data_IF_761720578372
#
_entry.id   IF_761720578372
#
_cell.length_a   1.000
_cell.length_b   1.000
_cell.length_c   1.000
_cell.angle_alpha   90.00
_cell.angle_beta   90.00
_cell.angle_gamma   90.00
#
_symmetry.space_group_name_H-M   'P 1'
#
loop_
_entity.id
_entity.type
_entity.pdbx_description
1 polymer ?
#
# COMPACT_ATOMS: atom_id res chain seq x y z
N UNK A 1 -19.90 -22.25 26.50
CA UNK A 1 -19.48 -20.21 27.16
C UNK A 1 -19.23 -20.47 25.34
N UNK A 2 -19.59 -19.51 24.19
CA UNK A 2 -18.85 -19.19 23.19
C UNK A 2 -18.19 -18.28 23.28
N UNK A 3 -17.11 -17.90 23.13
CA UNK A 3 -16.15 -16.89 23.15
C UNK A 3 -16.35 -16.62 21.69
N UNK A 4 -17.18 -15.73 21.64
CA UNK A 4 -17.33 -14.24 20.47
C UNK A 4 -15.68 -13.74 20.37
N UNK A 5 -15.12 -13.77 19.36
CA UNK A 5 -14.14 -13.61 18.91
C UNK A 5 -14.28 -11.90 18.84
N UNK A 6 -13.67 -11.66 19.36
CA UNK A 6 -13.60 -9.65 19.39
C UNK A 6 -13.28 -9.49 17.60
N UNK A 7 -14.03 -8.79 17.16
CA UNK A 7 -13.92 -8.43 16.43
C UNK A 7 -13.54 -7.12 15.77
N UNK A 8 -12.15 -7.38 15.98
CA UNK A 8 -10.79 -6.28 15.38
C UNK A 8 -11.28 -4.94 14.52
N UNK A 9 -11.52 -4.04 15.13
CA UNK A 9 -12.09 -2.96 14.00
C UNK A 9 -11.23 -2.76 12.78
N UNK A 10 -11.93 -2.89 11.82
CA UNK A 10 -11.44 -2.93 10.31
C UNK A 10 -10.76 -1.51 9.63
N UNK A 11 -9.37 -1.73 9.66
CA UNK A 11 -8.53 -0.52 9.40
C UNK A 11 -8.66 0.10 7.83
N UNK A 12 -9.70 0.94 7.70
CA UNK A 12 -10.17 1.30 6.64
C UNK A 12 -9.54 2.98 6.10
N UNK A 13 -8.76 3.02 5.09
CA UNK A 13 -8.49 4.19 4.81
C UNK A 13 -8.98 4.65 2.98
N UNK A 14 -8.79 5.85 2.69
CA UNK A 14 -9.25 6.05 1.64
C UNK A 14 -7.95 7.00 1.08
N UNK A 15 -7.72 6.40 -0.03
CA UNK A 15 -6.25 6.96 -0.97
C UNK A 15 -6.87 7.50 -2.22
N UNK A 16 -6.38 9.04 -1.99
CA UNK A 16 -6.61 9.99 -2.93
C UNK A 16 -5.64 10.75 -3.60
N UNK A 17 -5.31 10.70 -5.07
CA UNK A 17 -4.40 11.06 -6.10
C UNK A 17 -4.51 11.31 -7.13
N UNK A 18 -4.00 12.44 -7.69
CA UNK A 18 -4.61 13.48 -8.49
C UNK A 18 -6.57 13.18 -8.09
N UNK A 19 -6.98 12.60 -9.58
CA UNK A 19 -8.03 12.51 -9.74
C UNK A 19 -8.72 11.74 -9.46
N UNK A 20 -7.76 10.21 -9.15
CA UNK A 20 -8.19 9.04 -8.60
C UNK A 20 -8.35 8.95 -6.73
N UNK A 21 -9.60 8.71 -6.73
CA UNK A 21 -9.91 8.18 -5.17
C UNK A 21 -10.27 6.67 -4.57
N UNK A 22 -9.84 5.92 -4.30
CA UNK A 22 -9.71 4.35 -3.34
C UNK A 22 -10.43 4.57 -2.75
N UNK A 23 -10.85 3.15 -1.96
CA UNK A 23 -11.14 2.59 -0.19
C UNK A 23 -9.86 1.74 -0.56
N UNK A 24 -9.25 1.67 0.65
CA UNK A 24 -8.54 0.47 0.90
C UNK A 24 -8.65 -0.20 2.86
N UNK A 25 -7.95 -1.22 3.01
CA UNK A 25 -8.29 -1.84 4.07
C UNK A 25 -7.02 -2.79 4.57
N UNK A 26 -5.85 -1.48 5.82
CA UNK A 26 -5.06 -2.46 6.18
C UNK A 26 -4.96 -3.27 6.73
N UNK A 27 -3.85 -4.54 6.86
CA UNK A 27 -3.72 -5.83 7.26
C UNK A 27 -3.36 -5.37 9.05
N UNK A 28 -3.71 -6.52 9.47
CA UNK A 28 -3.04 -6.73 11.17
C UNK A 28 -1.91 -6.84 11.27
N UNK A 29 -0.64 -6.21 10.90
CA UNK A 29 0.66 -6.03 11.08
C UNK A 29 1.00 -4.87 11.86
N UNK A 30 2.29 -5.14 12.32
CA UNK A 30 2.83 -3.97 13.21
C UNK A 30 3.40 -2.67 12.05
N UNK A 31 3.76 -2.89 10.89
CA UNK A 31 4.11 -2.25 10.11
C UNK A 31 2.29 -1.39 9.75
N UNK A 32 1.81 -2.30 9.46
CA UNK A 32 0.31 -1.52 8.97
C UNK A 32 -0.39 -0.50 10.38
N UNK A 33 -0.19 -1.01 11.51
CA UNK A 33 -0.49 -0.14 12.50
C UNK A 33 -0.10 0.84 12.79
N UNK A 34 1.57 0.87 12.59
CA UNK A 34 2.37 2.16 12.14
C UNK A 34 1.87 3.43 11.26
N UNK A 35 1.43 2.64 9.79
CA UNK A 35 0.96 3.46 9.12
C UNK A 35 -0.45 3.95 9.81
N UNK A 36 -0.99 3.21 10.04
CA UNK A 36 -2.61 4.14 10.58
C UNK A 36 -2.53 4.68 11.70
N UNK A 37 -0.92 4.67 12.66
CA UNK A 37 -1.07 5.92 13.97
C UNK A 37 -0.85 6.99 12.81
N UNK A 38 0.03 6.83 12.01
CA UNK A 38 0.76 8.22 11.32
C UNK A 38 -0.72 8.93 10.57
N UNK A 39 -1.33 8.32 10.13
CA UNK A 39 -2.33 8.68 9.29
C UNK A 39 -3.14 10.18 9.62
N UNK A 40 -3.77 11.42 9.04
CA UNK A 40 -3.39 11.49 7.48
C UNK A 40 -1.93 11.46 6.90
N UNK A 41 -1.51 11.11 5.93
CA UNK A 41 -0.60 11.48 5.13
C UNK A 41 -0.51 11.88 3.79
N UNK A 42 0.10 12.95 3.74
CA UNK A 42 0.40 13.69 2.56
C UNK A 42 1.56 14.10 1.86
N UNK A 43 1.57 13.45 0.46
CA UNK A 43 3.00 13.89 -0.18
C UNK A 43 3.22 13.70 -2.06
N UNK A 44 4.00 13.21 -2.37
CA UNK A 44 3.96 13.50 -4.08
C UNK A 44 4.33 12.18 -4.21
N UNK A 45 3.46 11.43 -5.35
CA UNK A 45 3.36 10.31 -6.07
C UNK A 45 4.84 10.11 -6.78
N UNK A 46 5.30 9.10 -6.57
CA UNK A 46 6.37 8.15 -7.92
C UNK A 46 5.72 7.38 -8.53
N UNK A 47 6.42 7.02 -9.69
CA UNK A 47 5.67 5.76 -10.57
C UNK A 47 6.72 5.07 -11.20
N UNK A 48 6.60 3.89 -10.94
CA UNK A 48 7.75 2.86 -11.46
C UNK A 48 6.77 1.84 -11.77
N UNK A 49 6.72 1.81 -13.71
CA UNK A 49 5.88 0.79 -14.40
C UNK A 49 4.17 0.92 -13.97
N UNK A 50 4.07 0.00 -13.01
CA UNK A 50 2.20 -0.43 -12.71
C UNK A 50 2.37 -0.39 -11.21
N UNK A 51 3.25 0.32 -10.37
CA UNK A 51 3.24 1.09 -9.33
C UNK A 51 3.36 2.67 -8.69
N UNK A 52 2.76 2.88 -7.84
CA UNK A 52 2.49 4.01 -7.55
C UNK A 52 3.63 3.96 -5.77
N UNK A 53 4.68 4.55 -5.74
CA UNK A 53 5.16 5.06 -4.25
C UNK A 53 5.98 6.41 -3.65
N UNK A 54 5.68 6.57 -2.62
CA UNK A 54 6.35 7.44 -2.01
C UNK A 54 6.58 7.42 -0.23
N UNK A 55 6.96 8.18 0.29
CA UNK A 55 7.79 8.04 1.27
C UNK A 55 6.73 9.06 2.70
N UNK A 56 6.67 8.02 3.61
CA UNK A 56 5.35 8.15 4.57
C UNK A 56 6.61 8.44 6.20
N UNK A 57 6.52 8.57 6.99
CA UNK A 57 6.83 9.43 8.51
C UNK A 57 6.82 7.65 9.04
N UNK A 58 7.04 6.74 8.80
CA UNK A 58 6.93 5.66 9.26
C UNK A 58 8.16 4.80 9.12
N UNK A 59 8.97 4.43 10.14
CA UNK A 59 10.26 3.44 10.08
C UNK A 59 9.11 1.93 10.72
N UNK A 60 9.53 0.93 9.74
CA UNK A 60 9.47 -0.49 10.16
C UNK A 60 10.62 -1.26 9.46
N UNK A 61 10.92 -2.28 10.19
CA UNK A 61 12.23 -3.26 9.51
C UNK A 61 11.70 -4.04 8.86
N UNK A 62 12.13 -4.85 7.83
CA UNK A 62 11.45 -6.33 7.27
C UNK A 62 10.68 -7.48 7.68
N UNK A 63 9.45 -7.19 7.74
CA UNK A 63 8.93 -8.34 8.70
C UNK A 63 9.27 -9.79 8.13
N UNK A 64 8.90 -11.04 8.53
CA UNK A 64 9.07 -12.23 8.31
C UNK A 64 7.95 -12.91 6.96
N UNK A 65 6.75 -12.38 7.37
CA UNK A 65 6.30 -12.06 5.65
C UNK A 65 6.33 -11.44 5.06
N UNK A 66 7.08 -10.77 4.85
CA UNK A 66 7.26 -9.86 3.66
C UNK A 66 7.55 -10.21 2.25
N UNK A 67 7.27 -9.96 0.98
CA UNK A 67 6.81 -10.73 -0.40
C UNK A 67 8.17 -9.63 -1.56
N UNK A 68 8.60 -10.48 -2.48
CA UNK A 68 9.00 -10.51 -3.36
C UNK A 68 8.03 -10.40 -4.57
N UNK A 69 6.95 -11.28 -4.50
CA UNK A 69 5.83 -11.41 -5.55
C UNK A 69 4.86 -10.87 -4.57
N UNK A 70 3.85 -10.04 -5.26
CA UNK A 70 3.02 -9.12 -4.42
C UNK A 70 1.92 -9.43 -5.32
N UNK A 71 0.46 -9.48 -4.77
CA UNK A 71 -0.79 -9.62 -5.88
C UNK A 71 -1.39 -8.39 -5.88
N UNK A 72 -1.87 -7.88 -7.29
CA UNK A 72 -3.07 -6.95 -8.14
C UNK A 72 -3.68 -6.27 -6.88
N UNK A 73 -3.30 -5.12 -6.78
CA UNK A 73 -4.02 -4.14 -5.72
C UNK A 73 -3.43 -4.38 -4.44
N UNK A 74 -2.76 -4.96 -4.07
CA UNK A 74 -1.87 -5.39 -2.79
C UNK A 74 -1.12 -4.07 -2.09
N UNK A 75 -1.03 -3.02 -0.65
CA UNK A 75 -0.15 -2.11 -0.83
C UNK A 75 0.72 -3.15 0.41
N UNK A 76 1.95 -1.98 0.09
CA UNK A 76 3.02 -2.13 0.61
C UNK A 76 3.27 -1.40 1.36
N UNK A 77 4.76 -1.91 2.34
CA UNK A 77 5.74 -0.99 2.86
C UNK A 77 7.00 -1.46 2.78
N UNK A 78 7.89 -1.27 1.98
CA UNK A 78 9.20 -0.79 1.38
C UNK A 78 10.24 -0.53 2.62
N UNK A 79 10.76 -1.37 3.68
CA UNK A 79 11.56 -0.28 4.27
C UNK A 79 12.97 0.92 3.76
N UNK A 80 13.74 0.40 2.91
CA UNK A 80 14.90 0.80 2.63
C UNK A 80 14.33 2.38 2.24
N UNK A 81 13.38 2.68 1.45
CA UNK A 81 13.26 3.70 1.10
C UNK A 81 12.03 4.62 2.15
N UNK A 82 11.39 4.15 3.03
CA UNK A 82 10.03 4.35 3.98
C UNK A 82 9.11 4.83 3.14
N UNK A 83 8.56 4.13 2.34
CA UNK A 83 8.52 4.07 1.08
C UNK A 83 6.94 3.17 1.36
N UNK A 84 5.40 3.71 0.95
CA UNK A 84 4.52 3.26 0.79
C UNK A 84 3.73 2.92 -0.35
N UNK A 85 3.66 1.39 -1.22
CA UNK A 85 3.54 1.14 -2.42
C UNK A 85 2.35 0.75 -2.60
N UNK A 86 1.64 1.12 -3.78
CA UNK A 86 0.33 0.56 -4.41
C UNK A 86 0.61 0.07 -5.75
N UNK A 87 0.28 -1.24 -5.56
CA UNK A 87 0.95 -2.60 -6.74
C UNK A 87 -0.86 -2.30 -8.07
N UNK A 88 -0.72 -2.31 -8.93
CA UNK A 88 -1.60 -1.94 -9.94
C UNK A 88 -1.92 -2.62 -11.19
N UNK A 89 -0.09 -3.51 -11.20
CA UNK A 89 0.36 -4.27 -12.31
C UNK A 89 2.07 -4.54 -12.05
N UNK A 90 2.32 -5.18 -13.67
CA UNK A 90 3.62 -5.05 -13.27
C UNK A 90 4.60 -4.26 -13.00
N UNK A 91 5.64 -4.11 -12.48
CA UNK A 91 6.71 -3.11 -12.61
C UNK A 91 7.94 -3.69 -13.33
N UNK A 92 9.02 -2.70 -13.82
CA UNK A 92 10.27 -3.16 -14.58
C UNK A 92 11.05 -4.56 -13.96
N UNK A 93 10.96 -5.01 -12.88
CA UNK A 93 11.47 -6.21 -12.37
C UNK A 93 10.13 -7.58 -12.37
N UNK A 94 9.55 -7.26 -12.86
CA UNK A 94 8.35 -8.44 -13.29
C UNK A 94 8.86 -8.78 -14.52
N UNK A 95 8.58 -10.17 -14.03
CA UNK A 95 8.92 -11.39 -14.91
C UNK A 95 7.64 -12.45 -15.36
N UNK A 96 7.21 -12.38 -16.75
CA UNK A 96 5.82 -12.76 -17.49
C UNK A 96 4.37 -11.98 -16.39
N UNK A 97 3.78 -12.95 -15.90
CA UNK A 97 2.75 -12.13 -15.17
C UNK A 97 2.80 -11.38 -13.66
N UNK A 98 3.43 -11.75 -13.07
CA UNK A 98 3.75 -11.10 -11.81
C UNK A 98 4.05 -9.69 -11.53
N UNK A 99 3.88 -9.86 -10.53
CA UNK A 99 4.04 -8.62 -10.09
C UNK A 99 5.10 -8.54 -8.72
N UNK A 100 6.31 -7.53 -9.45
CA UNK A 100 7.81 -7.59 -8.39
C UNK A 100 7.88 -6.32 -7.95
N UNK A 101 7.85 -5.65 -6.60
CA UNK A 101 8.58 -4.72 -5.82
C UNK A 101 10.02 -4.44 -6.25
N UNK A 102 10.96 -3.58 -6.11
CA UNK A 102 11.83 -3.60 -6.65
C UNK A 102 13.40 -4.59 -5.51
N UNK A 103 12.72 -4.66 -4.27
CA UNK A 103 13.11 -6.10 -3.31
C UNK A 103 11.96 -6.16 -2.16
N UNK A 104 12.00 -7.17 -1.52
CA UNK A 104 10.96 -7.24 -0.35
C UNK A 104 10.02 -6.22 0.58
N UNK A 105 8.60 -6.75 0.39
CA UNK A 105 7.92 -5.48 0.92
C UNK A 105 7.05 -6.04 1.92
N UNK A 106 6.42 -5.26 2.97
CA UNK A 106 6.15 -5.51 3.83
C UNK A 106 4.57 -5.56 3.09
N UNK A 107 3.25 -6.47 3.71
CA UNK A 107 1.93 -6.26 2.90
C UNK A 107 1.67 -5.50 3.71
N UNK A 108 0.67 -4.44 3.79
CA UNK A 108 0.26 -3.73 4.70
C UNK A 108 -1.67 -3.71 4.53
N UNK A 109 -1.55 -4.20 3.48
CA UNK A 109 -2.84 -3.78 3.01
C UNK A 109 -3.64 -4.11 1.64
N UNK A 110 -4.62 -4.35 1.22
CA UNK A 110 -5.58 -4.41 -0.46
C UNK A 110 -6.45 -2.96 -0.52
N UNK A 111 -6.35 -2.75 -1.79
CA UNK A 111 -6.62 -1.62 -2.63
C UNK A 111 -8.52 -2.88 -2.40
N UNK A 112 -9.53 -1.72 -2.24
CA UNK A 112 -10.76 -2.15 -2.97
C UNK A 112 -11.51 -1.69 -4.11
N UNK A 113 -11.52 -2.90 -4.36
CA UNK A 113 -12.41 -2.32 -6.31
C UNK A 113 -11.32 -3.17 -7.05
N UNK A 114 -11.36 -2.03 -8.16
CA UNK A 114 -9.99 -2.20 -9.03
C UNK A 114 -9.07 -1.21 -8.91
N UNK A 115 -8.11 -1.77 -8.29
CA UNK A 115 -6.74 -0.95 -7.96
C UNK A 115 -6.06 -0.48 -9.79
N UNK A 116 -6.63 -0.80 -11.25
CA UNK A 116 -6.18 -0.60 -12.35
C UNK A 116 -6.50 1.23 -12.40
N UNK A 117 -7.22 1.30 -11.39
CA UNK A 117 -7.69 3.02 -11.79
C UNK A 117 -6.35 3.89 -11.10
N UNK A 118 -5.58 3.65 -10.50
CA UNK A 118 -4.24 4.52 -10.10
C UNK A 118 -3.36 4.76 -11.73
N UNK A 119 -3.56 3.88 -12.28
CA UNK A 119 -2.84 4.00 -14.15
C UNK A 119 -2.81 5.54 -14.48
N UNK A 120 -3.54 5.81 -14.26
CA UNK A 120 -4.11 7.71 -14.55
C UNK A 120 -3.43 8.19 -13.67
N UNK A 121 -2.49 8.37 -12.75
CA UNK A 121 -1.84 9.17 -11.96
C UNK A 121 -1.21 9.11 -12.60
N UNK A 122 -0.43 10.40 -12.63
CA UNK A 122 0.69 11.24 -12.85
C UNK A 122 2.08 10.93 -12.24
N UNK A 123 3.65 10.99 -12.44
CA UNK A 123 4.28 11.04 -11.43
C UNK A 123 4.22 13.05 -10.92
N UNK A 124 4.70 12.49 -9.96
CA UNK A 124 4.36 13.62 -8.84
C UNK A 124 3.30 14.71 -8.57
N UNK A 125 1.94 13.68 -8.55
CA UNK A 125 0.39 13.98 -8.10
C UNK A 125 0.78 14.19 -7.03
N UNK A 126 -0.52 14.89 -6.50
CA UNK A 126 -0.63 15.19 -4.88
C UNK A 126 -1.03 14.11 -4.43
N UNK A 127 -0.77 12.63 -3.47
CA UNK A 127 -1.24 11.77 -3.13
C UNK A 127 -1.94 12.07 -1.23
N UNK A 128 -2.87 11.75 -1.10
CA UNK A 128 -3.10 11.83 0.25
C UNK A 128 -3.68 10.51 0.95
N UNK A 129 -3.15 9.75 1.89
CA UNK A 129 -3.84 8.59 2.61
C UNK A 129 -4.53 9.06 4.04
N UNK A 130 -5.75 8.81 4.09
CA UNK A 130 -6.58 8.89 4.94
C UNK A 130 -7.00 7.98 5.60
N UNK A 131 -7.87 8.42 7.02
CA UNK A 131 -8.76 6.93 7.53
C UNK A 131 -10.22 7.11 7.49
N UNK A 132 -11.09 6.13 6.94
CA UNK A 132 -12.43 6.58 5.75
C UNK A 132 -13.31 6.07 6.70
#
# INVERSE_FOLDING_TARGET
MGTTAEKVPERRIRISAGQVSATAVLHQSPTAAAIWSALPIEARANTWGDEIYFSIPVKAALEKDAQEVVQLGDLGYWPPGTAFCIFFGPTPTSHGDEIRPASAVNIVGKVQGDPKAFKQVADGAKIVIERA
#
